data_IF_208517812081
#
_entry.id   IF_208517812081
#
_cell.length_a   1.000
_cell.length_b   1.000
_cell.length_c   1.000
_cell.angle_alpha   90.00
_cell.angle_beta   90.00
_cell.angle_gamma   90.00
#
_symmetry.space_group_name_H-M   'P 1'
#
loop_
_entity.id
_entity.type
_entity.pdbx_description
1 polymer ?
#
# COMPACT_ATOMS: atom_id res chain seq x y z
N UNK A 1 15.87 -31.28 -25.91
CA UNK A 1 17.09 -30.58 -25.70
C UNK A 1 16.89 -29.36 -25.74
N UNK A 2 17.37 -28.08 -25.44
CA UNK A 2 16.54 -26.59 -25.64
C UNK A 2 18.08 -26.00 -26.37
N UNK A 3 17.65 -24.90 -27.07
CA UNK A 3 18.42 -24.51 -28.09
C UNK A 3 18.36 -23.33 -28.62
N UNK A 4 19.06 -22.73 -29.84
CA UNK A 4 19.06 -21.78 -30.40
C UNK A 4 18.93 -21.86 -31.78
N UNK A 5 17.43 -21.91 -32.46
CA UNK A 5 17.59 -22.01 -33.89
C UNK A 5 16.89 -20.52 -34.66
N UNK A 6 17.93 -20.24 -35.80
CA UNK A 6 17.80 -19.31 -36.40
C UNK A 6 17.29 -17.52 -35.39
N UNK A 7 17.96 -17.39 -33.98
CA UNK A 7 17.92 -16.60 -33.36
C UNK A 7 16.44 -16.46 -32.21
N UNK A 8 15.93 -17.73 -32.65
CA UNK A 8 14.81 -18.09 -31.53
C UNK A 8 14.90 -19.19 -30.85
N UNK A 9 14.84 -18.88 -29.25
CA UNK A 9 15.03 -20.55 -28.63
C UNK A 9 13.90 -21.41 -28.69
N UNK A 10 14.21 -22.12 -28.67
CA UNK A 10 13.42 -23.40 -28.94
C UNK A 10 13.53 -24.46 -27.69
N UNK A 11 12.55 -24.45 -26.77
CA UNK A 11 12.43 -24.73 -25.85
C UNK A 11 12.60 -26.39 -25.63
N UNK A 12 12.27 -27.09 -26.60
CA UNK A 12 12.42 -28.74 -26.39
C UNK A 12 11.82 -29.52 -25.81
N UNK A 13 10.64 -29.42 -25.00
CA UNK A 13 10.04 -30.12 -24.11
C UNK A 13 9.26 -31.34 -24.54
N UNK A 14 9.71 -32.27 -23.26
CA UNK A 14 9.26 -33.74 -23.30
C UNK A 14 8.85 -34.21 -22.45
N UNK A 15 7.31 -34.70 -22.59
CA UNK A 15 6.65 -35.13 -21.64
C UNK A 15 6.77 -36.44 -21.41
N UNK A 16 6.88 -36.61 -19.98
CA UNK A 16 6.82 -37.76 -19.36
C UNK A 16 5.78 -39.03 -20.01
N UNK A 17 4.66 -38.43 -20.07
CA UNK A 17 3.15 -39.42 -20.54
C UNK A 17 2.72 -38.27 -21.27
N UNK A 18 1.69 -38.99 -21.80
CA UNK A 18 0.56 -38.24 -23.04
C UNK A 18 -0.55 -37.65 -21.83
N UNK A 19 -0.68 -36.25 -22.50
CA UNK A 19 -1.47 -35.29 -21.69
C UNK A 19 -3.32 -35.61 -21.35
N UNK A 20 -4.29 -35.49 -20.47
CA UNK A 20 -5.12 -35.90 -20.41
C UNK A 20 -5.81 -34.77 -21.13
N UNK A 21 -7.01 -35.09 -21.93
CA UNK A 21 -7.96 -34.11 -22.46
C UNK A 21 -8.00 -32.47 -21.91
N UNK A 22 -8.22 -32.58 -20.28
CA UNK A 22 -8.01 -31.22 -19.48
C UNK A 22 -7.11 -31.02 -19.57
N UNK A 23 -5.85 -31.58 -20.13
CA UNK A 23 -4.43 -31.01 -19.50
C UNK A 23 -4.21 -30.29 -21.28
N UNK A 24 -4.52 -30.51 -21.67
CA UNK A 24 -3.97 -30.13 -23.28
C UNK A 24 -4.62 -28.25 -23.69
N UNK A 25 -5.87 -27.77 -22.91
CA UNK A 25 -5.46 -26.44 -23.11
C UNK A 25 -4.84 -26.41 -22.37
N UNK A 26 -4.41 -26.58 -20.95
CA UNK A 26 -3.22 -25.97 -19.76
C UNK A 26 -1.80 -25.71 -20.58
N UNK A 27 -1.83 -26.76 -21.60
CA UNK A 27 -0.66 -27.36 -22.30
C UNK A 27 -0.44 -26.29 -23.24
N UNK A 28 -1.57 -25.76 -24.34
CA UNK A 28 -1.52 -25.02 -25.22
C UNK A 28 -0.91 -23.45 -24.80
N UNK A 29 -1.89 -23.09 -23.27
CA UNK A 29 -1.72 -21.71 -22.55
C UNK A 29 -0.28 -21.55 -22.30
N UNK A 30 0.32 -22.72 -21.69
CA UNK A 30 1.95 -22.66 -21.32
C UNK A 30 2.63 -22.75 -22.70
N UNK A 31 2.21 -23.43 -23.62
CA UNK A 31 2.89 -22.59 -24.82
C UNK A 31 3.09 -21.46 -26.03
N UNK A 32 2.01 -20.97 -25.51
CA UNK A 32 1.60 -19.46 -26.31
C UNK A 32 2.61 -18.74 -25.50
N UNK A 33 2.33 -19.18 -23.60
CA UNK A 33 3.47 -18.32 -22.69
C UNK A 33 4.63 -18.20 -23.27
N UNK A 34 5.60 -19.56 -23.23
CA UNK A 34 6.65 -19.71 -23.63
C UNK A 34 7.11 -19.13 -24.96
N UNK A 35 6.34 -18.85 -26.10
CA UNK A 35 6.63 -18.72 -27.32
C UNK A 35 6.11 -17.09 -27.27
N UNK A 36 5.83 -16.58 -26.62
CA UNK A 36 6.16 -14.79 -26.91
C UNK A 36 6.81 -14.25 -25.65
N UNK A 37 7.39 -15.19 -25.06
CA UNK A 37 8.39 -14.79 -24.04
C UNK A 37 10.02 -14.65 -25.15
N UNK A 38 10.09 -13.38 -24.92
CA UNK A 38 11.56 -12.87 -25.81
C UNK A 38 12.72 -13.15 -25.11
N UNK A 39 13.28 -14.19 -24.99
CA UNK A 39 14.51 -14.46 -24.48
C UNK A 39 15.69 -14.24 -25.18
N UNK A 40 16.68 -13.74 -24.68
CA UNK A 40 18.05 -12.73 -25.65
C UNK A 40 18.62 -13.46 -24.14
N UNK A 41 20.27 -13.93 -25.51
CA UNK A 41 21.51 -14.60 -24.70
C UNK A 41 22.35 -13.57 -23.44
N UNK A 42 20.97 -12.65 -22.95
CA UNK A 42 22.43 -11.69 -22.20
C UNK A 42 22.08 -12.40 -20.60
N UNK A 43 23.29 -12.09 -19.71
CA UNK A 43 22.93 -12.67 -18.61
C UNK A 43 21.63 -12.06 -18.22
N UNK A 44 21.02 -12.79 -17.13
CA UNK A 44 20.07 -12.57 -16.00
C UNK A 44 20.09 -11.51 -15.22
N UNK A 45 19.35 -10.36 -15.52
CA UNK A 45 19.15 -9.19 -14.20
C UNK A 45 17.77 -8.95 -13.58
N UNK A 46 17.74 -8.29 -12.64
CA UNK A 46 16.38 -7.78 -12.06
C UNK A 46 16.55 -6.80 -12.51
N UNK A 47 15.31 -6.41 -13.30
CA UNK A 47 14.82 -5.15 -13.65
C UNK A 47 13.61 -4.46 -12.66
N UNK A 48 13.62 -3.23 -12.60
CA UNK A 48 12.91 -2.55 -12.12
C UNK A 48 12.00 -1.92 -13.13
N UNK A 49 10.72 -1.93 -13.45
CA UNK A 49 10.02 -2.10 -14.36
C UNK A 49 9.21 -0.22 -14.41
N UNK A 50 9.51 0.30 -12.63
CA UNK A 50 9.60 1.91 -12.95
C UNK A 50 10.51 3.00 -13.34
N UNK A 51 11.87 2.15 -13.75
CA UNK A 51 13.30 2.88 -14.13
C UNK A 51 13.49 2.18 -15.03
N UNK A 52 13.70 1.73 -16.22
CA UNK A 52 14.29 0.48 -16.78
C UNK A 52 15.28 0.23 -17.08
N UNK A 53 15.33 1.92 -17.28
CA UNK A 53 17.19 2.44 -17.58
C UNK A 53 18.22 2.87 -16.85
N UNK A 54 17.60 3.22 -15.62
CA UNK A 54 18.38 3.61 -14.49
C UNK A 54 18.38 2.38 -13.40
N UNK A 55 17.52 1.14 -13.66
CA UNK A 55 17.68 0.52 -12.83
C UNK A 55 16.58 1.14 -11.31
N UNK A 56 16.39 -0.06 -9.82
CA UNK A 56 16.41 0.68 -9.12
C UNK A 56 16.36 1.95 -8.14
N UNK A 57 15.68 2.53 -8.19
CA UNK A 57 16.17 3.61 -7.48
C UNK A 57 14.74 4.16 -6.00
N UNK A 58 15.23 4.75 -4.74
CA UNK A 58 14.42 4.95 -3.77
C UNK A 58 13.41 5.82 -4.30
N UNK A 59 14.27 7.15 -5.40
CA UNK A 59 12.91 7.88 -6.04
C UNK A 59 11.90 7.52 -6.64
N UNK A 60 12.36 6.31 -7.76
CA UNK A 60 11.63 5.62 -8.63
C UNK A 60 10.47 5.01 -8.02
N UNK A 61 11.32 4.50 -6.95
CA UNK A 61 9.59 3.54 -6.26
C UNK A 61 8.83 4.58 -5.69
N UNK A 62 9.28 5.54 -4.90
CA UNK A 62 8.20 6.41 -4.43
C UNK A 62 7.47 7.58 -5.03
N UNK A 63 7.95 7.38 -6.47
CA UNK A 63 7.63 8.09 -7.66
C UNK A 63 6.17 7.10 -8.37
N UNK A 64 6.68 5.69 -8.33
CA UNK A 64 5.71 4.86 -8.81
C UNK A 64 4.54 4.31 -7.71
N UNK A 65 4.77 4.19 -6.51
CA UNK A 65 4.05 4.11 -5.30
C UNK A 65 2.81 5.82 -5.23
N UNK A 66 3.57 6.52 -5.72
CA UNK A 66 2.95 8.06 -5.29
C UNK A 66 1.67 7.39 -6.68
N UNK A 67 2.08 7.73 -7.80
CA UNK A 67 1.07 7.10 -8.63
C UNK A 67 -0.09 5.70 -8.46
N UNK A 68 0.47 4.91 -8.20
CA UNK A 68 -0.55 3.27 -7.87
C UNK A 68 -1.13 3.48 -6.45
N UNK A 69 -0.80 4.20 -5.72
CA UNK A 69 -1.46 3.98 -4.58
C UNK A 69 -1.92 5.47 -4.00
N UNK A 70 -1.56 6.63 -4.06
CA UNK A 70 -2.34 7.86 -4.15
C UNK A 70 -4.12 8.42 -5.31
N UNK A 71 -3.95 7.49 -6.19
CA UNK A 71 -5.13 7.33 -6.78
C UNK A 71 -6.09 6.56 -5.81
N UNK A 72 -5.63 5.73 -5.22
CA UNK A 72 -6.33 4.49 -3.91
C UNK A 72 -7.35 5.16 -3.06
N UNK A 73 -6.20 6.31 -2.90
CA UNK A 73 -6.77 7.22 -1.83
C UNK A 73 -7.01 8.57 -2.05
N UNK A 74 -8.45 8.71 -2.28
CA UNK A 74 -9.14 10.03 -2.58
C UNK A 74 -8.99 11.08 -1.48
N UNK A 75 -8.04 11.67 -1.08
CA UNK A 75 -8.35 12.44 -0.15
C UNK A 75 -8.79 13.64 -0.45
N UNK A 76 -9.36 13.80 0.89
CA UNK A 76 -10.49 15.21 0.68
C UNK A 76 -10.19 16.67 0.75
N UNK A 77 -10.57 17.45 0.28
CA UNK A 77 -9.74 18.96 0.04
C UNK A 77 -9.59 19.42 1.43
N UNK A 78 -10.49 18.98 2.88
CA UNK A 78 -10.44 19.16 4.19
C UNK A 78 -9.23 18.65 4.62
N UNK A 79 -8.97 17.19 3.99
CA UNK A 79 -7.79 16.53 4.75
C UNK A 79 -6.41 16.77 4.22
N UNK A 80 -6.08 17.52 2.56
CA UNK A 80 -4.99 18.37 2.32
C UNK A 80 -5.01 19.22 2.93
N UNK A 81 -5.80 20.53 3.39
CA UNK A 81 -5.51 21.74 4.08
C UNK A 81 -5.09 21.43 5.72
N UNK A 82 -5.52 20.56 6.06
CA UNK A 82 -5.46 19.99 7.31
C UNK A 82 -3.48 19.28 7.76
N UNK A 83 -3.29 18.20 6.83
CA UNK A 83 -2.25 17.85 6.15
C UNK A 83 -0.96 19.56 6.89
N UNK A 84 -1.04 20.06 5.51
CA UNK A 84 -0.84 21.03 5.13
C UNK A 84 -0.47 21.84 6.40
N UNK A 85 -1.77 22.39 7.35
CA UNK A 85 -1.43 23.20 8.26
C UNK A 85 -0.65 22.54 9.57
N UNK A 86 -1.03 21.04 9.57
CA UNK A 86 -0.20 20.46 10.48
C UNK A 86 1.45 20.68 10.42
N UNK A 87 1.72 20.12 9.63
CA UNK A 87 3.60 20.86 8.95
C UNK A 87 3.96 22.49 9.14
N UNK A 88 2.85 23.45 9.04
CA UNK A 88 3.16 24.55 8.78
C UNK A 88 3.45 25.09 10.71
N UNK A 89 2.61 24.49 11.58
CA UNK A 89 2.90 24.82 13.13
C UNK A 89 3.89 25.29 13.28
N UNK A 90 4.05 26.19 14.22
CA UNK A 90 5.57 26.35 15.24
C UNK A 90 5.43 25.55 16.58
N UNK A 91 4.89 23.97 16.01
CA UNK A 91 4.72 23.02 17.51
C UNK A 91 6.39 22.19 17.14
N UNK A 92 6.73 21.67 17.92
CA UNK A 92 7.97 20.59 18.10
C UNK A 92 6.88 19.42 17.22
N UNK A 93 8.28 18.87 16.55
CA UNK A 93 7.74 17.67 15.31
C UNK A 93 6.65 16.51 16.25
N UNK A 94 6.92 16.38 17.18
CA UNK A 94 5.87 15.23 17.97
C UNK A 94 4.79 15.42 18.11
N UNK A 95 4.44 16.82 18.12
CA UNK A 95 3.13 17.19 18.21
C UNK A 95 2.75 17.35 17.08
N UNK A 96 3.52 17.97 16.49
CA UNK A 96 2.88 17.80 14.55
C UNK A 96 2.82 16.76 14.38
N UNK A 97 3.44 15.07 14.52
CA UNK A 97 3.49 13.68 14.50
C UNK A 97 2.28 13.22 14.99
N UNK A 98 1.75 13.54 16.19
CA UNK A 98 0.43 13.04 17.09
C UNK A 98 -0.45 13.52 16.39
N UNK A 99 -0.51 15.18 15.93
CA UNK A 99 -1.87 15.31 15.29
C UNK A 99 -2.16 14.88 13.91
N UNK A 100 -0.93 14.50 12.98
CA UNK A 100 -1.04 13.67 12.08
C UNK A 100 -1.52 12.31 12.24
N UNK A 101 -1.27 11.87 12.98
CA UNK A 101 -1.56 10.53 13.57
C UNK A 101 -2.82 10.77 14.39
N UNK A 102 -3.23 11.39 14.89
CA UNK A 102 -4.56 11.49 14.83
C UNK A 102 -5.73 11.61 14.26
N UNK A 103 -5.21 12.18 13.23
CA UNK A 103 -6.28 12.72 12.25
C UNK A 103 -6.28 11.67 11.07
N UNK A 104 -5.27 10.55 11.27
CA UNK A 104 -5.73 9.78 10.25
C UNK A 104 -6.17 8.18 11.08
N UNK A 105 -6.61 8.96 12.92
CA UNK A 105 -7.13 7.55 13.32
C UNK A 105 -6.51 6.23 13.55
N UNK A 106 -4.79 6.82 13.77
CA UNK A 106 -3.71 5.93 13.96
C UNK A 106 -2.81 5.63 14.97
N UNK A 107 -3.79 6.34 16.00
CA UNK A 107 -3.54 6.25 17.44
C UNK A 107 -4.17 4.83 18.13
N UNK A 108 -2.98 3.81 18.82
CA UNK A 108 -3.39 2.86 19.34
C UNK A 108 -4.40 2.73 20.72
N UNK A 109 -5.55 3.44 19.82
CA UNK A 109 -6.81 3.72 20.93
C UNK A 109 -7.48 2.27 21.27
N UNK A 110 -8.71 2.09 21.83
CA UNK A 110 -8.80 0.79 21.85
C UNK A 110 -9.91 0.12 20.50
N UNK A 111 -10.23 1.34 20.70
CA UNK A 111 -11.15 1.05 19.48
C UNK A 111 -10.53 0.67 17.80
N UNK A 112 -9.26 1.34 17.75
CA UNK A 112 -8.33 0.99 16.59
C UNK A 112 -7.86 -0.13 16.80
N UNK A 113 -7.42 -0.52 18.07
CA UNK A 113 -6.68 -1.74 17.85
C UNK A 113 -7.72 -2.89 17.94
N UNK A 114 -8.93 -2.97 18.01
CA UNK A 114 -10.10 -3.76 17.55
C UNK A 114 -10.56 -3.77 16.18
N UNK A 115 -10.55 -2.44 16.10
CA UNK A 115 -10.89 -2.42 14.36
C UNK A 115 -9.73 -3.40 13.40
N UNK A 116 -8.26 -3.27 13.92
CA UNK A 116 -7.04 -3.97 13.33
C UNK A 116 -6.88 -5.01 13.67
N UNK A 117 -8.02 -5.48 14.65
CA UNK A 117 -7.91 -7.04 15.33
C UNK A 117 -7.02 -7.43 15.94
N UNK A 118 -6.62 -6.45 17.03
CA UNK A 118 -5.09 -6.92 17.52
C UNK A 118 -5.75 -7.34 19.16
N UNK A 119 -6.55 -6.59 19.41
CA UNK A 119 -7.43 -6.96 20.69
C UNK A 119 -8.86 -7.27 20.17
N UNK A 120 -9.20 -8.93 21.06
CA UNK A 120 -10.68 -9.10 21.21
C UNK A 120 -11.95 -8.18 21.41
N UNK A 121 -12.85 -8.07 20.73
CA UNK A 121 -13.89 -7.13 21.12
C UNK A 121 -14.26 -7.56 23.24
N UNK A 122 -14.35 -8.91 23.48
CA UNK A 122 -14.45 -9.53 24.50
C UNK A 122 -13.71 -8.86 25.94
N UNK A 123 -11.87 -7.85 25.36
CA UNK A 123 -11.60 -7.46 26.17
C UNK A 123 -11.92 -6.10 26.01
N UNK A 124 -13.15 -5.20 25.34
CA UNK A 124 -13.26 -4.04 25.35
C UNK A 124 -14.17 -3.93 25.88
N UNK A 125 -14.84 -4.61 26.73
CA UNK A 125 -16.00 -4.44 27.72
C UNK A 125 -15.39 -3.52 28.80
N UNK A 126 -15.53 -2.39 29.15
CA UNK A 126 -14.92 -1.62 30.32
C UNK A 126 -15.42 -2.23 31.61
N UNK A 127 -14.15 -2.27 32.83
CA UNK A 127 -14.48 -2.51 34.04
C UNK A 127 -14.95 -1.16 34.43
N UNK A 128 -15.99 -0.10 33.95
CA UNK A 128 -16.83 0.77 34.57
C UNK A 128 -18.10 0.37 34.53
N UNK A 129 -18.98 0.06 35.30
CA UNK A 129 -20.36 -0.47 34.87
C UNK A 129 -21.12 0.84 34.54
N UNK A 130 -21.81 1.29 33.50
CA UNK A 130 -23.67 2.07 33.80
C UNK A 130 -23.82 3.03 32.19
N UNK A 131 -24.58 2.57 31.68
CA UNK A 131 -25.37 3.15 30.89
C UNK A 131 -25.07 3.49 29.38
N UNK A 132 -25.52 2.77 28.31
CA UNK A 132 -26.12 3.05 27.34
C UNK A 132 -26.00 4.88 26.42
N UNK A 133 -25.58 4.63 25.55
CA UNK A 133 -25.27 4.67 24.06
C UNK A 133 -24.30 5.37 23.14
N UNK A 134 -24.33 4.68 21.76
CA UNK A 134 -22.48 4.58 21.05
C UNK A 134 -22.81 6.23 20.04
N UNK A 135 -23.40 7.33 20.79
CA UNK A 135 -23.08 8.54 20.31
C UNK A 135 -22.62 9.70 20.48
N UNK A 136 -21.60 9.74 20.54
CA UNK A 136 -20.49 10.99 21.26
C UNK A 136 -19.00 11.01 21.78
N UNK A 137 -18.45 10.69 21.39
CA UNK A 137 -16.94 10.32 21.63
C UNK A 137 -15.90 10.41 20.61
N UNK A 138 -16.67 11.55 19.46
CA UNK A 138 -15.24 12.19 18.88
C UNK A 138 -15.55 13.49 18.45
N UNK A 139 -15.56 14.50 19.10
CA UNK A 139 -15.15 15.75 18.15
C UNK A 139 -15.09 16.72 19.89
N UNK A 140 -13.79 16.90 19.95
CA UNK A 140 -12.80 18.02 20.81
C UNK A 140 -11.62 18.13 20.35
N UNK A 141 -10.94 17.91 19.09
CA UNK A 141 -9.64 18.71 19.15
C UNK A 141 -9.48 19.64 18.16
N UNK A 142 -11.15 20.33 17.52
CA UNK A 142 -10.43 21.41 16.31
C UNK A 142 -10.57 22.55 17.16
N UNK A 143 -10.71 22.97 18.31
CA UNK A 143 -10.32 24.04 18.43
C UNK A 143 -8.84 24.74 19.16
N UNK A 144 -8.35 23.55 19.49
CA UNK A 144 -6.58 23.89 19.80
C UNK A 144 -5.88 24.88 18.75
N UNK A 145 -6.18 24.89 17.60
CA UNK A 145 -5.26 25.44 16.89
C UNK A 145 -5.87 26.63 16.32
N UNK A 146 -6.76 27.07 16.62
CA UNK A 146 -7.78 28.69 16.59
C UNK A 146 -7.65 29.53 17.45
N UNK A 147 -7.04 28.88 18.99
CA UNK A 147 -6.79 29.71 19.70
C UNK A 147 -4.97 30.08 19.77
N UNK A 148 -4.39 30.22 19.33
CA UNK A 148 -2.70 30.16 19.41
C UNK A 148 -2.87 31.30 18.55
N UNK A 149 -3.65 31.79 17.28
CA UNK A 149 -3.74 33.31 16.58
C UNK A 149 -4.43 33.95 17.18
N UNK A 150 -4.69 33.91 18.23
CA UNK A 150 -5.43 34.88 18.80
C UNK A 150 -4.22 36.01 20.37
N UNK A 151 -3.70 34.79 20.65
CA UNK A 151 -1.76 35.25 21.60
C UNK A 151 -1.14 36.14 20.91
N UNK A 152 -0.69 35.78 19.44
CA UNK A 152 -0.06 36.02 18.79
C UNK A 152 -0.06 37.42 18.02
N UNK A 153 -0.91 38.45 18.61
CA UNK A 153 -1.22 39.66 17.86
C UNK A 153 -1.45 41.10 19.22
#
# INVERSE_FOLDING_TARGET
>A
MRSWVNGLWWWGLIWRRNFFVWEIPLAREMDEVLNNSCLVEEADRWVWNANVDDGFSVKSLYDWLFVSLVHRVTRTSLEVFAFSSIWKCAVPSKVSALAWQLFLDRIPTKDNLCHRRIIHIDEVDCAMGGGDSPAGCVDDVRDSCWEWEKQAN
#
